data_IF_142243357745
#
_entry.id   IF_142243357745
#
_cell.length_a   1.000
_cell.length_b   1.000
_cell.length_c   1.000
_cell.angle_alpha   90.00
_cell.angle_beta   90.00
_cell.angle_gamma   90.00
#
_symmetry.space_group_name_H-M   'P 1'
#
loop_
_entity.id
_entity.type
_entity.pdbx_description
1 polymer ?
#
# COMPACT_ATOMS: atom_id res chain seq x y z
N UNK A 1 -16.85 -4.59 -2.11
CA UNK A 1 -17.30 -3.78 -2.83
C UNK A 1 -16.37 -2.82 -2.89
N UNK A 2 -15.48 -2.50 -1.66
CA UNK A 2 -13.82 -1.77 -1.85
C UNK A 2 -12.90 -3.00 -2.26
N UNK A 3 -13.11 -4.03 -2.57
CA UNK A 3 -11.61 -5.13 -2.66
C UNK A 3 -11.22 -5.39 -3.46
N UNK A 4 -11.70 -3.84 -4.87
CA UNK A 4 -11.26 -3.98 -6.54
C UNK A 4 -11.51 -2.55 -6.84
N UNK A 5 -10.05 -2.20 -7.57
CA UNK A 5 -10.50 -0.84 -8.22
C UNK A 5 -12.00 -0.67 -9.02
N UNK A 6 -12.43 -1.00 -9.70
CA UNK A 6 -13.93 -0.97 -10.84
C UNK A 6 -15.05 -0.61 -9.88
N UNK A 7 -15.49 -1.57 -8.73
CA UNK A 7 -16.59 -0.80 -8.23
C UNK A 7 -16.23 0.78 -7.12
N UNK A 8 -14.50 0.30 -6.85
CA UNK A 8 -14.60 1.41 -6.12
C UNK A 8 -14.53 2.95 -6.91
N UNK A 9 -14.00 2.99 -8.24
CA UNK A 9 -14.40 4.29 -8.99
C UNK A 9 -15.72 4.25 -9.45
N UNK A 10 -16.43 3.62 -9.55
CA UNK A 10 -17.76 3.92 -9.57
C UNK A 10 -18.48 4.88 -8.78
N UNK A 11 -17.94 3.83 -7.39
CA UNK A 11 -18.39 4.92 -5.95
C UNK A 11 -17.60 5.75 -5.94
N UNK A 12 -16.50 6.49 -6.66
CA UNK A 12 -15.75 7.95 -6.49
C UNK A 12 -16.19 8.83 -7.19
N UNK A 13 -16.90 8.51 -8.08
CA UNK A 13 -17.74 9.13 -8.77
C UNK A 13 -19.27 9.49 -8.52
N UNK A 14 -19.73 8.85 -7.79
CA UNK A 14 -21.15 8.74 -7.39
C UNK A 14 -21.10 9.71 -6.33
N UNK A 15 -20.28 9.45 -5.37
CA UNK A 15 -20.05 10.31 -3.76
C UNK A 15 -18.46 10.20 -3.83
N UNK A 16 -18.90 12.05 -4.40
CA UNK A 16 -17.42 12.70 -4.12
C UNK A 16 -17.29 13.04 -2.78
N UNK A 17 -17.78 13.28 -1.58
CA UNK A 17 -17.39 13.07 -0.65
C UNK A 17 -16.41 12.02 -0.18
N UNK A 18 -16.86 10.63 -0.73
CA UNK A 18 -16.19 9.86 -0.14
C UNK A 18 -14.67 9.78 0.22
N UNK A 19 -14.02 9.13 1.24
CA UNK A 19 -12.48 9.29 1.71
C UNK A 19 -12.30 7.79 1.92
N UNK A 20 -11.21 7.24 1.09
CA UNK A 20 -10.85 6.15 1.18
C UNK A 20 -9.58 5.54 2.25
N UNK A 21 -9.68 4.22 2.90
CA UNK A 21 -8.68 3.72 4.12
C UNK A 21 -8.52 2.35 2.88
N UNK A 22 -6.44 2.58 2.27
CA UNK A 22 -6.89 2.32 1.02
C UNK A 22 -5.51 1.27 1.27
N UNK A 23 -5.44 -0.16 1.34
CA UNK A 23 -4.90 -1.30 0.70
C UNK A 23 -4.73 -1.36 -0.72
N UNK A 24 -3.64 -1.29 -0.78
CA UNK A 24 -3.22 -1.49 -2.27
C UNK A 24 -2.89 -2.92 -2.90
N UNK A 25 -2.60 -3.85 -2.07
CA UNK A 25 -2.35 -5.05 -2.45
C UNK A 25 -3.27 -6.23 -2.53
N UNK A 26 -4.46 -6.01 -2.03
CA UNK A 26 -6.02 -6.57 -2.68
C UNK A 26 -6.03 -5.79 -3.77
N UNK A 27 -6.17 -5.08 -4.48
CA UNK A 27 -6.05 -4.40 -5.56
C UNK A 27 -5.23 -4.96 -7.07
N UNK A 28 -3.77 -5.53 -6.27
CA UNK A 28 -3.28 -6.22 -7.11
C UNK A 28 -3.70 -7.30 -7.12
N UNK A 29 -3.55 -7.96 -6.17
CA UNK A 29 -4.93 -9.15 -6.62
C UNK A 29 -5.25 -9.34 -6.92
N UNK A 30 -6.43 -8.54 -7.12
CA UNK A 30 -7.99 -8.92 -7.75
C UNK A 30 -7.97 -8.55 -9.22
N UNK A 31 -6.68 -7.90 -9.33
CA UNK A 31 -6.11 -7.28 -10.90
C UNK A 31 -5.40 -7.89 -11.25
N UNK A 32 -4.68 -8.98 -11.18
CA UNK A 32 -3.76 -9.19 -11.15
C UNK A 32 -2.08 -9.16 -11.84
N UNK A 33 -2.31 -7.81 -11.24
CA UNK A 33 -1.45 -6.65 -11.85
C UNK A 33 -0.97 -5.51 -10.76
N UNK A 34 0.40 -5.46 -11.19
CA UNK A 34 0.99 -4.02 -9.36
C UNK A 34 0.23 -2.61 -10.28
N UNK A 35 -0.50 -2.94 -10.70
CA UNK A 35 -1.11 -1.56 -11.35
C UNK A 35 -0.27 -0.16 -11.76
N UNK A 36 0.42 -0.78 -12.79
CA UNK A 36 1.98 0.38 -13.10
C UNK A 36 1.46 0.33 -14.39
N UNK A 37 0.64 -0.11 -15.27
CA UNK A 37 0.87 0.09 -16.63
C UNK A 37 -0.27 2.09 -16.88
N UNK A 38 -0.02 2.73 -18.22
CA UNK A 38 0.67 3.83 -18.14
C UNK A 38 -1.53 4.35 -18.15
N UNK A 39 -2.61 3.27 -18.27
CA UNK A 39 -3.41 3.86 -17.74
C UNK A 39 -4.25 3.16 -16.52
N UNK A 40 -3.33 2.65 -15.62
CA UNK A 40 -3.39 2.56 -14.11
C UNK A 40 -3.11 3.69 -13.44
N UNK A 41 -2.12 4.94 -13.76
CA UNK A 41 -1.34 5.89 -13.27
C UNK A 41 -2.75 7.03 -13.38
N UNK A 42 -3.42 6.67 -14.67
CA UNK A 42 -4.16 7.93 -14.36
C UNK A 42 -5.36 8.02 -14.01
N UNK A 43 -6.11 6.58 -13.61
CA UNK A 43 -7.35 7.02 -12.79
C UNK A 43 -6.63 6.57 -11.36
N UNK A 44 -5.58 6.09 -10.85
CA UNK A 44 -4.87 6.28 -10.22
C UNK A 44 -4.72 7.63 -8.91
N UNK A 45 -4.03 8.54 -10.45
CA UNK A 45 -3.54 9.75 -9.67
C UNK A 45 -5.04 10.82 -9.56
N UNK A 46 -5.52 10.87 -10.38
CA UNK A 46 -7.00 11.57 -10.79
C UNK A 46 -7.89 11.31 -9.99
N UNK A 47 -8.40 9.82 -9.89
CA UNK A 47 -9.35 9.60 -9.35
C UNK A 47 -9.42 8.82 -7.63
N UNK A 48 -8.38 8.19 -7.38
CA UNK A 48 -8.21 7.49 -6.27
C UNK A 48 -7.60 7.97 -5.55
N UNK A 49 -6.37 8.57 -5.69
CA UNK A 49 -5.24 9.31 -4.97
C UNK A 49 -5.82 10.82 -3.67
N UNK A 50 -6.73 11.60 -4.81
CA UNK A 50 -7.15 12.41 -3.83
C UNK A 50 -8.02 12.37 -2.88
N UNK A 51 -8.31 11.10 -3.13
CA UNK A 51 -9.33 10.39 -1.85
C UNK A 51 -8.55 9.54 -1.25
N UNK A 52 -7.86 9.25 -0.91
CA UNK A 52 -7.19 8.75 -0.03
C UNK A 52 -6.67 9.54 1.37
N UNK A 53 -7.68 8.82 2.08
CA UNK A 53 -6.89 9.52 3.88
C UNK A 53 -6.32 8.97 4.78
N UNK A 54 -5.98 7.38 4.82
CA UNK A 54 -5.08 6.31 5.81
C UNK A 54 -4.95 5.29 4.47
N UNK A 55 -3.57 4.95 4.56
CA UNK A 55 -2.72 3.74 4.03
C UNK A 55 -2.79 2.66 5.26
N UNK A 56 -3.13 2.18 4.38
CA UNK A 56 -2.71 0.30 4.99
C UNK A 56 -1.47 -0.29 4.20
N UNK A 57 0.00 -0.12 4.76
CA UNK A 57 1.06 -0.48 4.63
C UNK A 57 1.11 -1.94 4.23
N UNK A 58 0.86 -2.75 3.48
CA UNK A 58 1.22 -3.85 3.00
C UNK A 58 1.30 -4.04 2.01
N UNK A 59 2.83 -4.52 1.00
CA UNK A 59 3.13 -4.90 0.20
C UNK A 59 2.98 -6.41 -0.09
N UNK A 60 2.17 -6.95 -1.46
CA UNK A 60 1.89 -7.59 -1.95
C UNK A 60 2.37 -8.24 -3.56
N UNK A 61 1.83 -9.13 -4.31
CA UNK A 61 2.48 -9.43 -5.43
C UNK A 61 1.13 -9.23 -5.98
N UNK A 62 1.38 -9.45 -8.20
CA UNK A 62 0.35 -9.87 -8.27
C UNK A 62 -0.95 -10.83 -7.99
N UNK A 63 -0.51 -11.91 -7.05
CA UNK A 63 -0.86 -13.00 -6.84
C UNK A 63 -1.06 -13.45 -5.24
N UNK A 64 -0.80 -12.56 -4.42
CA UNK A 64 -0.77 -12.56 -3.35
C UNK A 64 -0.75 -11.33 -2.46
N UNK A 65 -1.83 -11.13 -1.64
CA UNK A 65 -1.45 -9.46 -0.45
C UNK A 65 -0.91 -9.24 0.16
N UNK A 66 0.32 -10.39 0.42
CA UNK A 66 1.71 -10.21 1.59
C UNK A 66 2.83 -10.91 0.91
N UNK A 67 4.16 -10.23 0.54
CA UNK A 67 5.50 -10.81 0.21
C UNK A 67 5.69 -11.77 0.72
N UNK A 68 6.28 -12.75 0.01
CA UNK A 68 7.00 -14.31 0.89
C UNK A 68 7.64 -13.77 1.53
N UNK A 69 8.71 -12.93 1.21
CA UNK A 69 9.86 -13.02 1.11
C UNK A 69 10.45 -11.27 1.20
N UNK A 70 9.83 -10.37 2.26
CA UNK A 70 9.40 -8.50 1.94
C UNK A 70 10.96 -8.05 1.69
N UNK A 71 11.91 -8.62 2.59
CA UNK A 71 13.56 -8.55 2.52
C UNK A 71 14.84 -8.70 1.71
N UNK A 72 14.03 -9.67 0.75
CA UNK A 72 14.59 -10.44 -0.57
C UNK A 72 14.64 -9.15 -1.50
N UNK A 73 16.21 -9.16 -2.38
CA UNK A 73 15.60 -8.28 -3.68
C UNK A 73 14.74 -8.67 -4.41
N UNK A 74 14.71 -10.19 -4.69
CA UNK A 74 13.32 -10.81 -5.39
C UNK A 74 12.44 -9.84 -5.67
N UNK A 75 12.24 -9.57 -4.18
CA UNK A 75 10.84 -8.36 -4.09
C UNK A 75 10.68 -6.84 -4.38
N UNK A 76 11.95 -6.20 -5.04
CA UNK A 76 12.35 -5.11 -5.41
C UNK A 76 11.51 -4.48 -5.89
N UNK A 77 10.77 -5.06 -6.96
CA UNK A 77 9.85 -4.11 -7.84
C UNK A 77 8.61 -4.45 -7.26
N UNK A 78 7.71 -5.09 -6.35
CA UNK A 78 7.14 -4.53 -5.53
C UNK A 78 7.25 -3.77 -4.46
N UNK A 79 8.14 -3.91 -3.98
CA UNK A 79 8.18 -2.84 -2.59
C UNK A 79 8.25 -1.34 -3.55
N UNK A 80 9.36 -1.18 -4.71
CA UNK A 80 9.56 -0.35 -5.55
C UNK A 80 8.09 0.63 -5.77
N UNK A 81 7.16 -0.06 -6.79
CA UNK A 81 5.79 0.07 -6.98
C UNK A 81 4.92 0.87 -5.73
N UNK A 82 4.70 -0.06 -4.64
CA UNK A 82 4.33 -0.29 -3.12
C UNK A 82 4.46 1.27 -2.79
N UNK A 83 5.99 1.55 -3.09
CA UNK A 83 6.26 2.90 -2.39
C UNK A 83 5.92 3.92 -3.45
N UNK A 84 6.10 3.72 -4.57
CA UNK A 84 5.78 5.22 -5.75
C UNK A 84 4.52 5.77 -5.56
N UNK A 85 3.16 4.27 -5.16
CA UNK A 85 2.04 4.40 -4.93
C UNK A 85 1.86 5.47 -3.57
N UNK A 86 2.19 5.36 -2.46
CA UNK A 86 2.43 6.02 -1.33
C UNK A 86 2.81 7.05 -1.41
N UNK A 87 3.95 7.49 -2.18
CA UNK A 87 4.61 8.82 -2.24
C UNK A 87 3.57 9.71 -2.90
N UNK A 88 3.01 9.30 -4.59
CA UNK A 88 2.04 9.86 -4.86
C UNK A 88 0.83 10.16 -3.78
N UNK A 89 0.25 9.58 -2.87
CA UNK A 89 -0.56 9.92 -2.12
C UNK A 89 0.30 10.95 -0.80
N UNK A 90 1.22 10.88 -0.60
CA UNK A 90 2.28 12.06 0.24
C UNK A 90 1.94 13.41 -0.59
N UNK A 91 2.55 13.50 -1.67
CA UNK A 91 2.40 14.40 -2.37
C UNK A 91 1.01 14.99 -2.18
N UNK A 92 0.51 14.56 -2.93
CA UNK A 92 -0.98 14.80 -3.04
C UNK A 92 -1.87 15.52 -1.70
N UNK A 93 -1.31 14.97 -0.77
CA UNK A 93 -1.52 15.23 0.72
C UNK A 93 -1.17 16.42 1.23
N UNK A 94 0.46 16.69 0.73
CA UNK A 94 0.87 18.01 1.20
C UNK A 94 0.72 18.82 0.23
N UNK A 95 0.18 19.16 -0.84
CA UNK A 95 -0.23 20.25 -1.84
C UNK A 95 -1.11 20.75 -1.63
N UNK A 96 -1.94 19.93 -1.14
CA UNK A 96 -3.51 20.19 -0.99
C UNK A 96 -3.59 20.69 0.76
N UNK A 97 -2.81 20.49 1.46
CA UNK A 97 -2.60 20.69 3.02
C UNK A 97 -3.70 20.15 3.70
N UNK A 98 -4.63 18.64 2.95
CA UNK A 98 -5.42 17.90 3.74
C UNK A 98 -4.96 17.28 4.61
N UNK A 99 -4.92 18.03 6.05
CA UNK A 99 -4.65 17.31 7.12
C UNK A 99 -3.32 17.45 7.43
N UNK A 100 -2.88 18.26 8.58
CA UNK A 100 -1.16 18.04 8.83
C UNK A 100 -0.89 16.84 9.08
N UNK A 101 -1.23 15.68 8.93
CA UNK A 101 -0.92 14.30 9.36
C UNK A 101 -1.81 13.37 8.02
N UNK A 102 -1.18 12.60 7.84
CA UNK A 102 -1.36 11.47 6.86
C UNK A 102 -1.18 10.68 8.00
N UNK A 103 -1.54 9.24 8.21
CA UNK A 103 -1.67 8.33 8.64
C UNK A 103 -1.66 6.71 8.23
N UNK A 104 -0.86 6.34 8.35
CA UNK A 104 0.03 4.89 7.96
C UNK A 104 -0.16 3.59 8.62
N UNK A 105 -0.75 2.64 8.47
CA UNK A 105 -0.26 1.30 9.46
C UNK A 105 0.32 0.72 9.00
N UNK A 106 1.30 0.10 8.97
CA UNK A 106 2.01 -1.00 8.43
C UNK A 106 1.06 -2.26 8.87
N UNK A 107 0.48 -3.52 7.88
CA UNK A 107 -0.41 -4.65 7.93
C UNK A 107 0.10 -6.01 7.23
N UNK A 108 1.61 -6.11 7.91
CA UNK A 108 2.06 -7.53 7.51
C UNK A 108 1.82 -8.26 8.73
N UNK A 109 0.76 -9.45 8.41
CA UNK A 109 0.39 -10.35 9.14
C UNK A 109 0.56 -11.16 9.41
N UNK A 110 1.21 -12.11 10.65
CA UNK A 110 1.54 -13.51 10.80
C UNK A 110 0.97 -14.75 9.92
N UNK A 111 1.45 -15.62 10.01
CA UNK A 111 0.50 -17.12 9.47
C UNK A 111 -0.84 -16.93 9.33
N UNK A 112 -1.90 -17.07 8.42
CA UNK A 112 -1.10 -17.50 6.86
C UNK A 112 -1.23 -16.63 6.24
N UNK A 113 -0.68 -15.60 6.76
CA UNK A 113 -0.33 -14.64 5.38
C UNK A 113 0.87 -14.49 5.45
N UNK A 114 1.71 -14.31 6.33
CA UNK A 114 3.32 -14.85 5.97
C UNK A 114 3.77 -15.88 6.13
N UNK A 115 4.46 -16.44 5.12
CA UNK A 115 4.94 -18.06 4.83
C UNK A 115 5.45 -19.02 6.47
N UNK A 116 5.14 -19.73 6.34
CA UNK A 116 5.76 -20.93 7.52
C UNK A 116 7.60 -20.98 7.29
N UNK A 117 8.00 -20.80 8.41
CA UNK A 117 9.55 -21.47 8.38
C UNK A 117 10.30 -22.38 7.63
N UNK A 118 11.06 -22.72 7.00
CA UNK A 118 11.05 -24.24 6.13
C UNK A 118 11.42 -25.14 7.45
N UNK A 119 12.50 -24.67 8.13
CA UNK A 119 12.92 -25.91 9.54
C UNK A 119 11.81 -25.82 10.43
N UNK A 120 11.33 -25.16 10.69
CA UNK A 120 10.18 -25.11 11.70
C UNK A 120 8.92 -24.34 11.76
N UNK A 121 7.65 -25.16 10.81
CA UNK A 121 6.60 -24.31 10.73
C UNK A 121 5.40 -24.22 11.35
N UNK A 122 5.91 -24.03 12.82
CA UNK A 122 5.26 -23.39 13.86
C UNK A 122 5.24 -21.89 13.64
N UNK A 123 6.47 -21.32 12.86
CA UNK A 123 6.66 -19.82 13.26
C UNK A 123 7.00 -19.52 11.73
N UNK A 124 6.56 -18.20 11.81
CA UNK A 124 6.63 -17.14 10.34
C UNK A 124 8.01 -17.45 9.63
N UNK A 125 8.51 -17.06 8.09
CA UNK A 125 9.75 -17.14 7.48
C UNK A 125 10.55 -15.90 7.63
N UNK A 126 9.45 -14.61 8.14
CA UNK A 126 10.26 -13.65 9.11
C UNK A 126 9.59 -13.11 10.15
N UNK A 127 10.33 -11.99 11.31
CA UNK A 127 9.55 -11.19 12.10
C UNK A 127 8.91 -10.19 11.81
N UNK A 128 7.37 -10.49 11.47
CA UNK A 128 6.34 -9.66 11.11
C UNK A 128 6.21 -8.33 12.17
N UNK A 129 6.33 -8.51 13.44
CA UNK A 129 6.69 -7.22 14.02
C UNK A 129 7.25 -6.14 14.28
N UNK A 130 9.01 -6.83 13.97
CA UNK A 130 10.18 -6.47 13.47
C UNK A 130 9.86 -5.47 12.03
N UNK A 131 9.69 -6.05 10.80
CA UNK A 131 8.86 -5.85 9.48
C UNK A 131 7.64 -4.78 9.43
N UNK A 132 6.93 -4.61 10.24
CA UNK A 132 6.52 -3.41 10.77
C UNK A 132 6.87 -2.30 11.29
N UNK A 133 7.40 -2.66 12.33
CA UNK A 133 8.46 -1.38 13.25
C UNK A 133 9.07 -0.79 12.14
N UNK A 134 9.76 -1.62 11.22
CA UNK A 134 11.22 -1.03 10.23
C UNK A 134 10.33 -0.24 9.37
N UNK A 135 9.26 -0.65 8.56
CA UNK A 135 8.27 -0.01 7.81
C UNK A 135 7.23 1.17 8.52
N UNK A 136 7.18 1.11 9.92
CA UNK A 136 6.68 2.40 10.03
C UNK A 136 7.73 3.49 9.72
N UNK A 137 8.59 3.28 10.57
CA UNK A 137 9.94 4.32 10.82
C UNK A 137 10.19 4.25 9.46
N UNK A 138 10.04 3.68 8.44
CA UNK A 138 10.86 4.08 6.85
C UNK A 138 9.81 5.18 6.56
N UNK A 139 8.57 4.76 6.65
CA UNK A 139 7.51 5.67 5.79
C UNK A 139 7.49 7.16 6.85
N UNK A 140 7.58 7.02 8.38
CA UNK A 140 7.70 8.15 8.71
C UNK A 140 8.51 8.81 8.58
N UNK A 141 10.03 8.83 8.37
CA UNK A 141 10.83 9.51 7.86
C UNK A 141 10.82 10.10 6.34
N UNK A 142 9.64 9.74 5.35
CA UNK A 142 9.91 9.70 3.88
C UNK A 142 8.90 10.90 4.05
N UNK A 143 7.89 11.01 5.04
CA UNK A 143 6.78 11.56 4.87
C UNK A 143 7.33 12.98 5.73
N UNK A 144 8.59 12.83 6.76
CA UNK A 144 8.90 13.98 7.07
C UNK A 144 9.85 14.63 5.98
N UNK A 145 9.91 14.01 4.84
CA UNK A 145 11.03 15.01 3.90
C UNK A 145 9.93 15.57 2.98
N UNK A 146 9.14 14.69 2.70
CA UNK A 146 7.94 15.70 1.64
C UNK A 146 6.78 16.35 2.14
N UNK A 147 6.83 16.52 3.58
CA UNK A 147 6.58 17.75 4.46
C UNK A 147 7.63 18.75 4.53
N UNK A 148 8.67 18.84 4.18
CA UNK A 148 9.77 19.95 4.00
C UNK A 148 9.99 20.52 3.03
N UNK A 149 9.70 19.81 1.85
CA UNK A 149 9.71 20.63 0.61
C UNK A 149 8.04 21.22 0.25
#
# INVERSE_FOLDING_TARGET
>A
MFYSPWPTLALLEEFPGLKLTLDFSHWCVVTERLLNAPEDEEWLLNKVVPRVRHVHGRVGTEHAAQLPYPLDELSRNEVERFQKLWDAVWTHQNEKAIGKRPTFTPEYGPIPYAPRHHDDQQFEAYNVDELCAQQAAAQRQKFDRVMQD
#
